data_IF_694312399134
#
_entry.id   IF_694312399134
#
_cell.length_a   1.000
_cell.length_b   1.000
_cell.length_c   1.000
_cell.angle_alpha   90.00
_cell.angle_beta   90.00
_cell.angle_gamma   90.00
#
_symmetry.space_group_name_H-M   'P 1'
#
loop_
_entity.id
_entity.type
_entity.pdbx_description
1 polymer ?
#
# COMPACT_ATOMS: atom_id res chain seq x y z
N UNK A 1 13.43 -25.02 -9.66
CA UNK A 1 12.93 -23.08 -10.34
C UNK A 1 12.32 -22.79 -9.06
N UNK A 2 13.03 -21.90 -8.57
CA UNK A 2 12.30 -21.24 -7.18
C UNK A 2 11.60 -20.18 -8.06
N UNK A 3 10.52 -20.91 -7.66
CA UNK A 3 9.19 -19.37 -8.00
C UNK A 3 9.24 -18.61 -7.38
N UNK A 4 10.23 -17.17 -7.69
CA UNK A 4 9.32 -16.17 -7.05
C UNK A 4 7.94 -15.48 -6.73
N UNK A 5 7.57 -15.70 -5.77
CA UNK A 5 6.06 -15.22 -5.59
C UNK A 5 6.09 -14.00 -5.72
N UNK A 6 5.67 -13.42 -7.09
CA UNK A 6 4.80 -12.29 -7.35
C UNK A 6 4.13 -12.15 -6.00
N UNK A 7 4.42 -11.44 -5.33
CA UNK A 7 2.87 -10.82 -4.42
C UNK A 7 1.83 -10.74 -4.68
N UNK A 8 1.20 -11.52 -4.53
CA UNK A 8 -0.40 -11.47 -4.83
C UNK A 8 -0.80 -10.11 -4.23
N UNK A 9 -0.73 -9.61 -4.87
CA UNK A 9 -1.17 -8.03 -4.58
C UNK A 9 -2.91 -7.83 -5.28
N UNK A 10 -3.02 -8.43 -5.74
CA UNK A 10 -4.94 -8.68 -6.03
C UNK A 10 -5.26 -8.41 -5.63
N UNK A 11 -5.39 -8.69 -4.00
CA UNK A 11 -6.76 -8.27 -3.28
C UNK A 11 -5.77 -7.32 -2.30
N UNK A 12 -5.03 -6.54 -2.54
CA UNK A 12 -4.67 -5.52 -2.15
C UNK A 12 -4.86 -4.04 -2.84
N UNK A 13 -5.48 -3.52 -2.22
CA UNK A 13 -5.42 -1.30 -3.23
C UNK A 13 -3.94 -1.22 -3.60
N UNK A 14 -4.40 -1.23 -4.37
CA UNK A 14 -3.03 -1.06 -5.57
C UNK A 14 -2.85 0.79 -6.21
N UNK A 15 -2.35 1.47 -5.71
CA UNK A 15 -2.37 3.35 -6.52
C UNK A 15 -1.28 3.23 -7.15
N UNK A 16 -1.47 3.51 -8.66
CA UNK A 16 -0.26 4.19 -9.69
C UNK A 16 0.54 5.02 -9.39
N UNK A 17 0.17 6.27 -8.51
CA UNK A 17 1.56 7.25 -7.81
C UNK A 17 1.60 7.27 -6.38
N UNK A 18 2.34 7.76 -5.56
CA UNK A 18 2.85 7.67 -3.87
C UNK A 18 1.90 8.56 -3.75
N UNK A 19 1.83 9.59 -4.66
CA UNK A 19 0.90 10.56 -4.26
C UNK A 19 -0.46 10.53 -3.93
N UNK A 20 -1.13 9.76 -4.78
CA UNK A 20 -2.49 9.34 -4.45
C UNK A 20 -2.70 8.27 -3.46
N UNK A 21 -1.81 7.51 -3.43
CA UNK A 21 -1.34 6.73 -1.80
C UNK A 21 -1.61 7.48 -0.91
N UNK A 22 -1.15 8.42 -0.52
CA UNK A 22 -0.34 9.01 0.72
C UNK A 22 -1.96 9.67 1.05
N UNK A 23 -2.73 10.34 -0.08
CA UNK A 23 -3.66 11.59 0.16
C UNK A 23 -5.13 9.89 0.89
N UNK A 24 -5.11 8.81 0.55
CA UNK A 24 -5.86 7.85 0.28
C UNK A 24 -5.21 7.56 2.03
N UNK A 25 -3.99 7.17 2.41
CA UNK A 25 -3.16 7.17 3.68
C UNK A 25 -4.06 8.15 4.81
N UNK A 26 -3.52 9.57 4.79
CA UNK A 26 -4.05 10.73 5.32
C UNK A 26 -5.35 10.79 5.67
N UNK A 27 -6.17 10.43 4.65
CA UNK A 27 -7.74 10.62 4.77
C UNK A 27 -8.42 9.09 5.05
N UNK A 28 -7.59 8.35 5.42
CA UNK A 28 -8.22 7.01 6.35
C UNK A 28 -7.44 7.22 7.95
N UNK A 29 -6.25 7.86 7.68
CA UNK A 29 -5.48 8.24 9.48
C UNK A 29 -6.85 9.53 10.27
N UNK A 30 -7.54 10.14 9.29
CA UNK A 30 -8.82 11.11 9.81
C UNK A 30 -9.81 10.39 10.22
N UNK A 31 -10.40 9.26 10.06
CA UNK A 31 -11.28 8.45 9.59
C UNK A 31 -11.63 7.58 11.14
N UNK A 32 -10.13 7.06 11.21
CA UNK A 32 -9.65 6.49 12.45
C UNK A 32 -8.48 6.41 13.05
N UNK A 33 -8.95 6.98 14.03
CA UNK A 33 -7.92 7.89 15.40
C UNK A 33 -7.28 6.66 15.60
N UNK A 34 -5.73 7.00 15.77
CA UNK A 34 -5.15 5.79 16.37
C UNK A 34 -4.61 4.38 15.09
N UNK A 35 -5.26 5.18 13.94
CA UNK A 35 -4.82 4.16 12.51
C UNK A 35 -3.91 4.97 11.89
N UNK A 36 -2.13 4.54 11.96
CA UNK A 36 -0.96 5.17 11.32
C UNK A 36 -0.70 4.12 9.95
N UNK A 37 -1.00 5.06 8.66
CA UNK A 37 -0.44 3.93 7.44
C UNK A 37 0.50 4.62 6.58
N UNK A 38 1.47 3.87 5.96
CA UNK A 38 2.47 4.23 5.20
C UNK A 38 2.52 3.62 4.20
N UNK A 39 3.04 4.48 3.15
CA UNK A 39 3.05 3.72 1.81
C UNK A 39 3.96 3.09 1.20
N UNK A 40 4.51 1.85 0.46
CA UNK A 40 5.47 1.60 -0.31
C UNK A 40 5.01 1.15 -1.27
N UNK A 41 6.46 1.21 -2.41
CA UNK A 41 6.24 0.80 -3.61
C UNK A 41 6.46 -0.76 -3.85
N UNK A 42 5.88 -1.49 -4.48
CA UNK A 42 5.37 -3.01 -4.35
C UNK A 42 6.58 -3.08 -5.75
N UNK A 43 7.23 -3.50 -5.92
CA UNK A 43 8.53 -4.11 -7.31
C UNK A 43 7.89 -4.85 -7.96
N UNK A 44 7.20 -5.92 -7.52
CA UNK A 44 6.10 -6.93 -7.66
C UNK A 44 5.48 -6.96 -8.74
N UNK A 45 4.77 -5.61 -8.73
CA UNK A 45 3.07 -5.45 -9.13
C UNK A 45 3.49 -3.88 -9.79
N UNK A 46 4.57 -3.38 -9.46
CA UNK A 46 5.02 -2.20 -10.03
C UNK A 46 4.18 -0.59 -9.12
N UNK A 47 3.89 -1.17 -8.47
CA UNK A 47 2.44 0.09 -7.98
C UNK A 47 2.55 0.30 -6.12
N UNK A 48 1.96 1.34 -5.74
CA UNK A 48 2.07 1.88 -4.42
C UNK A 48 0.83 1.36 -3.63
N UNK A 49 1.48 0.60 -2.31
CA UNK A 49 0.17 0.29 -1.66
C UNK A 49 0.63 0.76 -0.59
N UNK A 50 -0.66 0.72 0.86
CA UNK A 50 -0.61 0.96 1.98
C UNK A 50 -0.22 -0.34 3.03
N UNK A 51 0.44 0.42 4.03
CA UNK A 51 0.80 -0.90 5.47
C UNK A 51 0.57 -0.09 6.79
N UNK A 52 0.00 -0.55 7.53
CA UNK A 52 -0.21 -0.28 8.94
C UNK A 52 1.12 0.09 9.46
N UNK A 53 1.33 1.21 9.90
CA UNK A 53 2.72 1.71 11.26
C UNK A 53 2.30 0.36 12.45
N UNK A 54 3.21 0.08 12.66
CA UNK A 54 3.19 -0.65 14.01
C UNK A 54 3.58 0.36 15.31
#
# INVERSE_FOLDING_TARGET
>A
MNYHSIPDCSHKKAYETEARAKQVARHQEQQRPGLSLRVYYCEGCGSHHLTSQP
#
